data_IF_678123579881
#
_entry.id   IF_678123579881
#
_cell.length_a   1.000
_cell.length_b   1.000
_cell.length_c   1.000
_cell.angle_alpha   90.00
_cell.angle_beta   90.00
_cell.angle_gamma   90.00
#
_symmetry.space_group_name_H-M   'P 1'
#
loop_
_entity.id
_entity.type
_entity.pdbx_description
1 polymer ?
#
# COMPACT_ATOMS: atom_id res chain seq x y z
N UNK A 1 27.16 -21.68 3.88
CA UNK A 1 27.18 -21.00 3.11
C UNK A 1 25.65 -20.18 3.08
N UNK A 2 25.34 -19.35 3.49
CA UNK A 2 23.90 -19.05 3.50
C UNK A 2 23.46 -17.65 2.55
N UNK A 3 22.47 -18.45 1.63
CA UNK A 3 22.39 -17.48 0.76
C UNK A 3 22.20 -15.85 1.90
N UNK A 4 22.39 -14.77 0.59
CA UNK A 4 22.19 -13.98 1.85
C UNK A 4 20.57 -13.31 1.30
N UNK A 5 20.39 -12.97 3.11
CA UNK A 5 18.86 -13.10 3.34
C UNK A 5 18.10 -11.62 2.14
N UNK A 6 16.86 -12.09 2.00
CA UNK A 6 16.14 -11.36 1.10
C UNK A 6 15.94 -10.28 1.75
N UNK A 7 16.27 -8.85 1.39
CA UNK A 7 16.21 -7.60 2.13
C UNK A 7 14.12 -7.49 2.43
N UNK A 8 14.19 -7.17 3.95
CA UNK A 8 13.11 -7.08 3.67
C UNK A 8 12.83 -5.79 3.47
N UNK A 9 11.37 -5.54 3.44
CA UNK A 9 10.13 -4.40 2.70
C UNK A 9 10.49 -3.15 3.76
N UNK A 10 11.43 -2.95 5.27
CA UNK A 10 11.60 -2.06 5.35
C UNK A 10 13.14 -1.39 5.03
N UNK A 11 14.27 -2.40 4.57
CA UNK A 11 15.20 -2.21 4.37
C UNK A 11 14.92 -1.74 2.85
N UNK A 12 13.72 -1.99 1.77
CA UNK A 12 13.40 -2.06 0.06
C UNK A 12 13.09 -0.61 0.03
N UNK A 13 12.36 -0.24 1.62
CA UNK A 13 11.41 1.14 1.27
C UNK A 13 13.09 2.54 1.75
N UNK A 14 13.71 1.86 2.90
CA UNK A 14 15.00 2.81 3.05
C UNK A 14 15.84 3.30 1.90
N UNK A 15 16.34 2.00 1.12
CA UNK A 15 16.89 2.41 0.09
C UNK A 15 15.99 2.67 -1.11
N UNK A 16 14.96 2.78 -1.13
CA UNK A 16 14.23 3.33 -2.50
C UNK A 16 13.88 5.12 -1.77
N UNK A 17 13.73 5.25 -0.65
CA UNK A 17 13.90 6.21 -0.34
C UNK A 17 15.35 7.55 -0.54
N UNK A 18 16.40 6.38 -0.06
CA UNK A 18 17.70 7.40 -0.17
C UNK A 18 18.12 7.73 -1.75
N UNK A 19 17.93 6.42 -2.30
CA UNK A 19 18.13 6.22 -3.78
C UNK A 19 17.55 7.00 -4.15
N UNK A 20 16.45 8.13 -4.02
CA UNK A 20 15.66 8.89 -5.02
C UNK A 20 15.56 10.37 -4.09
N UNK A 21 16.77 10.42 -3.02
CA UNK A 21 17.01 11.91 -2.56
C UNK A 21 16.02 12.26 -1.61
N UNK A 22 15.05 11.51 -1.36
CA UNK A 22 13.80 11.89 -0.49
C UNK A 22 14.00 12.07 0.95
N UNK A 23 13.55 13.14 1.45
CA UNK A 23 13.75 13.98 2.78
C UNK A 23 13.00 13.12 3.84
N UNK A 24 13.25 12.26 5.24
CA UNK A 24 12.71 11.70 5.16
C UNK A 24 13.31 11.79 6.73
N UNK A 25 12.51 11.44 8.18
CA UNK A 25 13.00 11.22 9.63
C UNK A 25 12.71 9.46 9.84
N UNK A 26 13.43 8.78 10.49
CA UNK A 26 13.13 7.50 10.99
C UNK A 26 12.67 7.59 11.94
N UNK A 27 11.35 7.45 12.43
CA UNK A 27 10.22 7.62 14.03
C UNK A 27 10.70 6.11 14.64
N UNK A 28 11.07 5.91 15.43
CA UNK A 28 10.86 3.80 15.75
C UNK A 28 9.70 4.15 16.93
N UNK A 29 9.07 3.15 17.14
CA UNK A 29 8.19 3.12 18.06
C UNK A 29 7.59 1.37 18.22
N UNK A 30 7.28 1.26 19.63
CA UNK A 30 6.56 -0.27 19.39
C UNK A 30 5.54 -0.97 18.86
N UNK A 31 5.36 -2.18 18.54
CA UNK A 31 3.90 -2.25 18.06
C UNK A 31 2.86 -2.07 18.70
N UNK A 32 1.93 -1.23 18.30
CA UNK A 32 0.73 -0.68 18.83
C UNK A 32 -0.37 -0.73 18.85
N UNK A 33 -0.79 -1.36 17.78
CA UNK A 33 -2.15 -2.10 17.18
C UNK A 33 -3.04 -0.73 17.00
N UNK A 34 -2.92 0.66 17.03
CA UNK A 34 -3.63 1.99 16.97
C UNK A 34 -3.26 3.30 16.79
N UNK A 35 -3.99 3.20 15.19
CA UNK A 35 -3.11 4.41 14.38
C UNK A 35 -3.14 5.79 15.24
N UNK A 36 -4.05 5.50 15.86
CA UNK A 36 -3.95 7.14 16.37
C UNK A 36 -2.84 7.65 17.37
N UNK A 37 -2.56 6.13 18.45
CA UNK A 37 -1.27 6.25 18.74
C UNK A 37 0.03 6.34 18.17
N UNK A 38 0.15 6.01 17.38
CA UNK A 38 1.39 6.10 16.13
C UNK A 38 1.65 7.40 15.59
N UNK A 39 0.33 8.22 15.36
CA UNK A 39 0.03 9.24 14.99
C UNK A 39 0.58 10.52 15.64
N UNK A 40 -0.20 10.48 16.93
CA UNK A 40 0.63 10.93 18.30
C UNK A 40 2.28 11.16 18.12
N UNK A 41 3.20 9.99 18.16
CA UNK A 41 4.22 10.05 18.06
C UNK A 41 4.97 10.54 16.87
N UNK A 42 4.17 10.18 15.87
CA UNK A 42 4.84 11.45 14.41
C UNK A 42 4.81 12.71 14.92
N UNK A 43 3.95 13.34 15.09
CA UNK A 43 3.29 14.97 15.91
C UNK A 43 2.42 14.53 14.62
N UNK A 44 1.60 14.28 14.27
CA UNK A 44 0.74 14.06 12.70
C UNK A 44 -0.72 14.06 13.29
N UNK A 45 -1.60 14.58 12.34
CA UNK A 45 -3.10 14.25 12.85
C UNK A 45 -3.34 12.86 11.65
N UNK A 46 -4.23 12.31 12.17
CA UNK A 46 -4.58 11.36 11.30
C UNK A 46 -5.00 10.74 9.86
N UNK A 47 -5.74 11.76 9.62
CA UNK A 47 -5.76 11.84 7.99
C UNK A 47 -4.69 12.29 7.07
N UNK A 48 -3.04 12.74 8.38
CA UNK A 48 -1.74 13.23 6.99
C UNK A 48 -1.05 11.93 7.24
N UNK A 49 -1.61 10.84 7.96
CA UNK A 49 -1.16 9.33 7.08
C UNK A 49 -1.80 8.80 6.50
N UNK A 50 -0.85 8.14 5.67
CA UNK A 50 -1.33 7.39 4.44
C UNK A 50 -1.23 5.62 5.06
N UNK A 51 -2.06 5.08 3.60
CA UNK A 51 -2.57 3.67 4.14
C UNK A 51 -2.36 3.43 2.63
N UNK A 52 -2.33 2.36 2.54
CA UNK A 52 -2.64 1.28 1.18
C UNK A 52 -2.98 0.08 1.32
N UNK A 53 -3.71 -0.28 0.80
CA UNK A 53 -5.03 -1.48 0.17
C UNK A 53 -4.60 -2.25 -0.99
N UNK A 54 -3.95 -3.34 -1.15
CA UNK A 54 -4.11 -4.25 -2.56
C UNK A 54 -5.47 -4.45 -3.12
N UNK A 55 -6.32 -3.76 -4.07
CA UNK A 55 -7.48 -4.55 -4.71
C UNK A 55 -7.66 -5.53 -5.74
N UNK A 56 -8.33 -6.01 -5.85
CA UNK A 56 -8.42 -6.68 -7.40
C UNK A 56 -9.84 -6.29 -7.74
N UNK A 57 -9.65 -5.81 -9.21
CA UNK A 57 -10.41 -5.37 -9.78
C UNK A 57 -10.89 -5.97 -11.12
N UNK A 58 -12.33 -6.66 -11.40
CA UNK A 58 -12.74 -7.49 -12.29
C UNK A 58 -13.95 -7.13 -13.23
N UNK A 59 -14.26 -7.57 -14.25
CA UNK A 59 -15.29 -7.00 -15.35
C UNK A 59 -15.10 -6.70 -16.35
N UNK A 60 -15.72 -6.51 -17.36
CA UNK A 60 -15.64 -5.75 -18.81
C UNK A 60 -14.29 -6.12 -19.75
N UNK A 61 -13.56 -7.12 -18.99
CA UNK A 61 -12.38 -7.68 -19.22
C UNK A 61 -11.13 -7.49 -19.02
N UNK A 62 -11.17 -6.80 -17.75
CA UNK A 62 -10.36 -6.45 -16.62
C UNK A 62 -10.10 -7.30 -15.46
N UNK A 63 -9.41 -7.88 -15.14
CA UNK A 63 -8.94 -8.57 -14.33
C UNK A 63 -7.30 -8.27 -13.95
N UNK A 64 -7.34 -7.38 -12.40
CA UNK A 64 -5.75 -7.35 -12.63
C UNK A 64 -5.86 -6.36 -10.78
N UNK A 65 -4.75 -6.68 -10.25
CA UNK A 65 -4.63 -6.26 -8.68
C UNK A 65 -4.18 -4.29 -8.98
N UNK A 66 -4.42 -3.82 -7.76
CA UNK A 66 -4.30 -2.30 -8.36
C UNK A 66 -4.02 -2.39 -6.55
N UNK A 67 -2.78 -1.01 -6.17
CA UNK A 67 -1.98 -0.89 -4.85
C UNK A 67 -3.31 0.84 -4.68
N UNK A 68 -4.75 1.00 -4.24
CA UNK A 68 -5.31 1.67 -3.73
C UNK A 68 -4.70 2.57 -2.68
N UNK A 69 -4.01 3.86 -2.74
CA UNK A 69 -3.53 4.61 -1.61
C UNK A 69 -4.19 5.94 -1.44
N UNK A 70 -4.62 5.90 -0.26
CA UNK A 70 -5.25 6.99 0.60
C UNK A 70 -4.99 7.20 1.78
N UNK A 71 -5.93 8.60 2.82
CA UNK A 71 -5.22 9.14 3.76
C UNK A 71 -6.08 8.03 4.88
N UNK A 72 -5.00 7.71 6.13
CA UNK A 72 -5.52 7.07 6.95
C UNK A 72 -6.94 6.70 7.50
N UNK A 73 -7.64 8.36 7.94
CA UNK A 73 -8.67 8.10 7.84
C UNK A 73 -9.92 7.98 7.31
N UNK A 74 -9.42 7.70 6.09
CA UNK A 74 -10.92 7.33 4.73
C UNK A 74 -11.08 6.19 4.49
N UNK A 75 -12.41 5.48 3.75
CA UNK A 75 -12.20 4.25 3.56
C UNK A 75 -12.34 4.24 1.98
N UNK A 76 -11.73 3.52 1.60
CA UNK A 76 -11.82 2.87 0.18
C UNK A 76 -13.06 2.58 -0.89
N UNK A 77 -13.57 3.86 -1.63
CA UNK A 77 -14.94 3.53 -2.62
C UNK A 77 -14.37 2.48 -3.69
N UNK A 78 -14.64 0.91 -3.51
CA UNK A 78 -14.42 0.03 -4.30
C UNK A 78 -15.23 -0.03 -5.49
N UNK A 79 -16.58 0.91 -5.25
CA UNK A 79 -17.04 1.05 -6.74
C UNK A 79 -16.66 1.91 -7.75
N UNK A 80 -15.96 3.12 -6.84
CA UNK A 80 -15.27 3.88 -7.77
C UNK A 80 -14.33 3.28 -8.26
N UNK A 81 -13.03 2.64 -7.52
CA UNK A 81 -11.95 2.03 -7.75
C UNK A 81 -12.31 1.32 -9.16
N UNK A 82 -13.28 0.40 -8.68
CA UNK A 82 -13.47 -0.21 -9.62
C UNK A 82 -13.81 0.60 -11.86
N UNK A 83 -14.64 1.59 -11.25
CA UNK A 83 -15.29 2.05 -12.81
C UNK A 83 -13.39 3.05 -12.94
N UNK A 84 -13.17 3.68 -12.29
CA UNK A 84 -11.75 4.08 -12.14
C UNK A 84 -10.78 3.15 -13.59
N UNK A 85 -11.02 2.12 -13.24
CA UNK A 85 -10.02 0.90 -14.29
C UNK A 85 -10.77 0.47 -14.99
N UNK A 86 -12.22 0.72 -15.48
CA UNK A 86 -12.61 0.19 -16.32
C UNK A 86 -13.71 -1.30 -16.24
N UNK A 87 -12.87 -1.76 -15.05
CA UNK A 87 -13.60 -2.93 -14.78
C UNK A 87 -15.42 -2.55 -13.60
N UNK A 88 -16.01 -4.05 -13.75
CA UNK A 88 -17.50 -3.70 -12.66
C UNK A 88 -17.27 -3.86 -11.36
N UNK A 89 -16.32 -4.52 -11.13
CA UNK A 89 -16.40 -4.92 -9.44
C UNK A 89 -14.98 -4.86 -8.86
N UNK A 90 -14.77 -3.80 -7.57
CA UNK A 90 -13.57 -4.12 -6.45
C UNK A 90 -13.55 -5.00 -5.60
N UNK A 91 -12.81 -5.53 -5.36
CA UNK A 91 -13.19 -6.16 -3.64
C UNK A 91 -11.53 -6.31 -3.18
N UNK A 92 -10.99 -6.30 -1.64
CA UNK A 92 -9.80 -6.46 -1.00
C UNK A 92 -9.02 -7.98 -1.43
N UNK A 93 -7.83 -7.72 -2.12
CA UNK A 93 -7.36 -9.08 -1.96
C UNK A 93 -6.94 -9.78 -0.88
N UNK A 94 -7.21 -11.43 -0.59
CA UNK A 94 -7.06 -12.21 0.24
C UNK A 94 -5.58 -11.87 1.12
N UNK A 95 -5.43 -12.18 2.26
CA UNK A 95 -3.98 -12.16 3.11
C UNK A 95 -2.67 -12.75 2.22
N UNK A 96 -2.96 -14.28 1.00
CA UNK A 96 -2.16 -14.66 0.49
C UNK A 96 -1.66 -14.47 -0.68
N UNK A 97 -3.05 -13.46 -1.30
CA UNK A 97 -2.74 -12.16 -2.40
C UNK A 97 -1.87 -11.38 -1.92
N UNK A 98 -2.48 -11.07 -0.64
CA UNK A 98 -1.21 -9.17 -0.33
C UNK A 98 0.31 -9.64 0.21
N UNK A 99 0.51 -10.84 0.59
CA UNK A 99 1.45 -11.48 1.14
C UNK A 99 2.17 -11.56 -0.02
N UNK A 100 1.99 -12.58 -1.50
CA UNK A 100 2.40 -12.64 -2.79
C UNK A 100 2.66 -10.95 -2.96
N UNK A 101 2.02 -10.29 -2.97
CA UNK A 101 2.32 -9.49 -4.19
C UNK A 101 2.99 -8.22 -3.54
N UNK A 102 2.98 -8.31 -2.03
CA UNK A 102 3.94 -6.72 -1.15
C UNK A 102 5.01 -7.70 -0.33
N UNK A 103 5.10 -8.68 -0.37
CA UNK A 103 5.77 -9.28 0.61
C UNK A 103 5.25 -8.78 1.86
N UNK A 104 4.26 -8.27 2.10
CA UNK A 104 3.24 -7.30 3.67
C UNK A 104 2.49 -8.38 3.85
N UNK A 105 2.67 -8.07 5.36
CA UNK A 105 1.27 -8.93 6.10
C UNK A 105 0.06 -7.79 5.93
N UNK A 106 -1.41 -8.10 6.01
CA UNK A 106 -2.34 -7.16 5.38
C UNK A 106 -1.98 -6.61 6.80
N UNK A 107 -2.14 -4.71 6.50
CA UNK A 107 -2.42 -4.29 7.82
C UNK A 107 -1.15 -3.27 7.82
N UNK A 108 -0.11 -3.85 7.02
CA UNK A 108 1.40 -3.32 7.17
C UNK A 108 1.92 -3.02 6.00
N UNK A 109 1.39 -2.61 5.10
CA UNK A 109 1.41 -2.02 2.98
C UNK A 109 1.55 -1.01 3.47
N UNK A 110 3.07 -0.43 3.32
CA UNK A 110 3.58 0.79 2.99
C UNK A 110 3.32 1.24 1.36
N UNK A 111 2.62 2.79 1.78
CA UNK A 111 2.08 3.57 0.81
C UNK A 111 2.86 3.83 -0.42
N UNK A 112 3.94 2.68 -0.84
CA UNK A 112 4.68 2.92 -1.92
C UNK A 112 4.61 2.05 -3.04
N UNK A 113 5.13 2.02 -4.48
CA UNK A 113 5.40 0.54 -5.42
C UNK A 113 7.06 0.53 -4.71
N UNK A 114 7.05 -0.43 -4.47
CA UNK A 114 8.41 -1.14 -3.87
C UNK A 114 9.13 -2.27 -5.55
N UNK A 115 10.15 -2.43 -5.99
CA UNK A 115 10.41 -3.52 -6.52
C UNK A 115 10.20 -4.63 -6.30
N UNK A 116 9.24 -5.30 -6.66
CA UNK A 116 8.56 -6.62 -6.54
C UNK A 116 9.71 -8.20 -6.38
N UNK A 117 9.89 -8.51 -5.29
CA UNK A 117 10.61 -9.62 -5.46
C UNK A 117 9.62 -11.23 -6.41
N UNK A 118 9.86 -11.30 -7.69
CA UNK A 118 9.01 -12.24 -8.69
C UNK A 118 7.15 -12.85 -8.47
N UNK A 119 6.86 -11.81 -8.15
CA UNK A 119 5.21 -12.72 -7.55
C UNK A 119 4.78 -13.37 -9.02
N UNK A 120 3.76 -14.42 -9.48
CA UNK A 120 3.05 -14.52 -10.60
C UNK A 120 1.97 -13.22 -10.68
N UNK A 121 1.87 -12.75 -11.51
CA UNK A 121 0.77 -12.00 -11.66
C UNK A 121 1.33 -10.21 -11.82
N UNK A 122 2.66 -10.02 -11.86
CA UNK A 122 3.20 -8.77 -12.12
C UNK A 122 3.07 -7.56 -10.64
N UNK A 123 3.22 -6.32 -11.17
CA UNK A 123 3.56 -5.18 -9.41
C UNK A 123 1.73 -4.88 -10.01
N UNK A 124 0.85 -4.53 -8.62
CA UNK A 124 -0.53 -3.91 -8.57
C UNK A 124 0.05 -2.25 -9.18
N UNK A 125 -0.56 -1.82 -9.96
CA UNK A 125 -0.27 -0.49 -10.62
C UNK A 125 -1.16 0.28 -9.27
N UNK A 126 -0.23 1.27 -8.59
CA UNK A 126 -0.79 1.90 -7.53
C UNK A 126 -1.43 2.71 -8.21
N UNK A 127 -2.40 3.37 -7.60
CA UNK A 127 -3.72 3.82 -7.79
C UNK A 127 -3.94 5.10 -6.59
N UNK A 128 -3.54 6.33 -6.56
CA UNK A 128 -4.60 7.09 -5.82
C UNK A 128 -5.67 7.24 -5.88
N UNK A 129 -6.32 7.20 -4.99
CA UNK A 129 -7.72 7.05 -5.06
C UNK A 129 -8.32 8.71 -4.87
N UNK A 130 -9.10 8.94 -6.22
CA UNK A 130 -9.63 10.31 -6.58
C UNK A 130 -10.80 10.44 -5.48
N UNK A 131 -10.67 11.02 -3.95
CA UNK A 131 -11.71 11.23 -3.40
C UNK A 131 -12.77 12.25 -3.51
N UNK A 132 -14.10 12.42 -3.38
CA UNK A 132 -14.87 13.56 -4.25
C UNK A 132 -15.05 14.72 -3.93
N UNK A 133 -14.08 14.93 -3.16
CA UNK A 133 -13.95 16.90 -2.41
C UNK A 133 -12.37 17.44 -2.82
N UNK A 134 -11.73 16.92 -3.88
CA UNK A 134 -10.93 17.62 -3.90
C UNK A 134 -11.34 18.25 -5.68
N UNK A 135 -12.02 19.34 -5.85
CA UNK A 135 -11.81 21.03 -6.41
C UNK A 135 -11.03 21.89 -5.59
#
# INVERSE_FOLDING_TARGET
MNAPEKPNTHQLLLALLDERQARYRLVEHEAMGKCEAVSEIRGTALGQGAKALVCKVKGHGVNQHLLAILAADQQADLARLALHVGGSKASLASPAEVDALTACVFGAIPPFQLPSGAAPGGRPAAVRELQRNRL
#
